data_IF_185382751452
#
_entry.id   IF_185382751452
#
_cell.length_a   1.000
_cell.length_b   1.000
_cell.length_c   1.000
_cell.angle_alpha   90.00
_cell.angle_beta   90.00
_cell.angle_gamma   90.00
#
_symmetry.space_group_name_H-M   'P 1'
#
loop_
_entity.id
_entity.type
_entity.pdbx_description
1 polymer ?
#
# COMPACT_ATOMS: atom_id res chain seq x y z
N UNK A 1 19.75 9.22 4.60
CA UNK A 1 19.14 7.87 4.17
C UNK A 1 19.22 8.28 1.99
N UNK A 2 19.48 9.14 1.67
CA UNK A 2 19.42 9.65 -0.01
C UNK A 2 20.56 8.92 -0.64
N UNK A 3 22.37 9.86 0.51
CA UNK A 3 23.38 9.11 0.51
C UNK A 3 23.87 7.80 0.43
N UNK A 4 22.83 6.79 1.29
CA UNK A 4 22.81 5.40 1.40
C UNK A 4 21.99 4.80 -0.13
N UNK A 5 20.78 5.47 -0.11
CA UNK A 5 20.19 4.76 -1.78
C UNK A 5 21.11 5.04 -2.92
N UNK A 6 21.98 6.23 -3.04
CA UNK A 6 22.89 6.14 -4.04
C UNK A 6 23.95 5.66 -3.88
N UNK A 7 24.50 5.49 -3.10
CA UNK A 7 25.86 4.04 -2.71
C UNK A 7 25.28 2.56 -3.69
N UNK A 8 23.79 2.45 -2.63
CA UNK A 8 23.55 1.25 -3.00
C UNK A 8 23.28 1.12 -4.98
N UNK A 9 22.31 2.21 -5.03
CA UNK A 9 22.25 2.16 -7.13
C UNK A 9 23.72 2.37 -7.84
N UNK A 10 24.46 2.89 -6.87
CA UNK A 10 25.96 2.91 -7.47
C UNK A 10 26.64 1.59 -7.72
N UNK A 11 26.89 1.47 -6.53
CA UNK A 11 27.52 0.01 -6.34
C UNK A 11 26.68 -1.64 -6.81
N UNK A 12 25.33 -1.57 -7.07
CA UNK A 12 24.45 -2.56 -7.78
C UNK A 12 24.21 -3.26 -6.32
N UNK A 13 24.13 -2.61 -5.37
CA UNK A 13 24.34 -3.57 -3.92
C UNK A 13 23.02 -3.61 -3.40
N UNK A 14 21.99 -3.04 -3.95
CA UNK A 14 20.61 -3.16 -3.29
C UNK A 14 20.03 -4.56 -3.85
N UNK A 15 20.03 -5.63 -3.54
CA UNK A 15 19.28 -7.00 -4.38
C UNK A 15 17.67 -6.57 -3.94
N UNK A 16 16.95 -7.08 -4.85
CA UNK A 16 15.68 -7.34 -4.46
C UNK A 16 14.65 -7.93 -3.17
N UNK A 17 16.19 -8.98 -3.07
CA UNK A 17 15.71 -9.42 -1.20
C UNK A 17 15.78 -8.66 -0.43
N UNK A 18 17.25 -7.29 -0.71
CA UNK A 18 17.49 -6.33 0.62
C UNK A 18 16.46 -5.53 0.57
N UNK A 19 15.59 -5.22 -0.76
CA UNK A 19 14.82 -4.18 -0.91
C UNK A 19 13.71 -4.59 -0.05
N UNK A 20 12.57 -5.92 -0.12
CA UNK A 20 12.27 -6.80 0.21
C UNK A 20 12.10 -7.03 1.77
N UNK A 21 13.25 -6.99 2.69
CA UNK A 21 13.45 -6.67 3.96
C UNK A 21 13.76 -5.84 4.47
N UNK A 22 13.98 -4.57 3.78
CA UNK A 22 13.85 -3.58 4.25
C UNK A 22 11.85 -2.54 4.41
N UNK A 23 11.81 -2.95 3.12
CA UNK A 23 10.17 -3.12 3.56
C UNK A 23 9.41 -3.75 4.76
N UNK A 24 9.56 -4.65 4.55
CA UNK A 24 9.11 -5.85 5.35
C UNK A 24 9.56 -5.32 6.64
N UNK A 25 10.34 -4.61 6.84
CA UNK A 25 10.99 -4.24 8.60
C UNK A 25 10.28 -3.21 8.86
N UNK A 26 9.74 -2.44 7.85
CA UNK A 26 8.85 -1.34 8.55
C UNK A 26 7.72 -1.76 9.77
N UNK A 27 7.65 -0.65 10.75
CA UNK A 27 6.30 -1.04 11.40
C UNK A 27 5.39 -0.16 11.14
N UNK A 28 5.34 0.31 10.15
CA UNK A 28 4.13 0.77 9.86
C UNK A 28 3.74 0.18 8.85
N UNK A 29 1.82 -0.09 8.79
CA UNK A 29 1.28 -1.12 7.47
C UNK A 29 1.79 -0.52 6.18
N UNK A 30 1.98 -1.47 5.19
CA UNK A 30 2.65 -0.54 4.04
C UNK A 30 2.07 -1.74 2.85
N UNK A 31 1.61 -1.15 1.90
CA UNK A 31 1.02 -2.11 0.70
C UNK A 31 1.53 -1.29 -0.78
N UNK A 32 1.61 -1.90 -2.26
CA UNK A 32 2.20 -1.47 -2.87
C UNK A 32 0.91 -2.73 -4.49
N UNK A 33 0.36 -1.53 -5.09
CA UNK A 33 -0.08 -2.16 -6.06
C UNK A 33 0.85 -1.73 -8.01
N UNK A 34 -0.05 -2.64 -8.89
CA UNK A 34 0.38 -2.12 -9.97
C UNK A 34 -0.43 -1.27 -10.99
N UNK A 35 -0.04 -0.66 -11.83
CA UNK A 35 -0.60 0.37 -13.49
C UNK A 35 -0.32 -0.47 -14.56
N UNK A 36 -1.45 -0.47 -15.08
CA UNK A 36 -2.64 -0.42 -15.92
C UNK A 36 -3.70 -1.11 -14.75
N UNK A 37 -3.49 -2.21 -13.31
CA UNK A 37 -4.25 -3.24 -12.88
C UNK A 37 -4.56 -3.18 -11.59
N UNK A 38 -3.96 -2.34 -11.11
CA UNK A 38 -4.55 -2.38 -9.23
C UNK A 38 -4.10 -3.44 -8.65
N UNK A 39 -3.15 -4.63 -8.87
CA UNK A 39 -3.24 -5.89 -8.75
C UNK A 39 -1.96 -5.36 -7.55
N UNK A 40 -1.79 -6.31 -6.19
CA UNK A 40 -1.72 -5.59 -5.42
C UNK A 40 -0.62 -6.86 -5.38
N UNK A 41 0.63 -6.12 -5.18
CA UNK A 41 1.60 -7.11 -5.18
C UNK A 41 2.68 -7.34 -3.79
N UNK A 42 2.76 -6.66 -2.84
CA UNK A 42 3.20 -6.62 -1.57
C UNK A 42 2.35 -6.20 -0.41
N UNK A 43 2.57 -7.08 0.19
CA UNK A 43 1.97 -6.28 2.11
C UNK A 43 2.96 -6.44 2.74
N UNK A 44 3.35 -5.63 3.83
CA UNK A 44 4.64 -6.07 4.67
C UNK A 44 4.27 -6.93 6.03
N UNK A 45 4.93 -7.15 6.55
CA UNK A 45 4.36 -8.25 8.49
C UNK A 45 3.35 -6.83 9.04
N UNK A 46 3.38 -5.55 8.83
CA UNK A 46 2.95 -4.87 10.10
C UNK A 46 1.62 -4.66 9.38
N UNK A 47 1.16 -4.89 8.32
CA UNK A 47 -0.16 -4.81 7.47
C UNK A 47 -0.76 -6.09 7.86
N UNK A 48 -0.19 -7.12 7.83
CA UNK A 48 -1.15 -7.85 8.12
C UNK A 48 -1.03 -8.39 9.60
N UNK A 49 -0.12 -7.90 10.63
CA UNK A 49 -0.51 -7.62 11.82
C UNK A 49 -1.69 -6.69 12.43
N UNK A 50 -1.59 -5.58 11.81
CA UNK A 50 -2.43 -4.48 12.18
C UNK A 50 -3.84 -4.77 11.72
N UNK A 51 -3.90 -5.90 10.23
CA UNK A 51 -5.78 -6.02 9.97
C UNK A 51 -6.04 -6.91 10.02
N UNK A 52 -4.92 -8.11 9.82
CA UNK A 52 -5.18 -9.23 10.48
C UNK A 52 -5.28 -10.38 8.94
N UNK A 53 -5.46 -9.30 8.06
CA UNK A 53 -5.51 -10.18 6.49
C UNK A 53 -3.97 -10.96 5.70
N UNK A 54 -4.26 -12.26 5.97
CA UNK A 54 -2.95 -12.66 5.08
C UNK A 54 -2.75 -12.03 3.42
N UNK A 55 -1.42 -12.55 3.71
CA UNK A 55 -1.49 -12.09 1.97
C UNK A 55 -2.30 -12.63 0.75
N UNK A 56 -2.64 -12.63 -0.35
CA UNK A 56 -3.89 -13.04 -1.38
C UNK A 56 -4.98 -12.74 -0.89
N UNK A 57 -5.24 -12.21 0.48
CA UNK A 57 -6.83 -11.89 0.77
C UNK A 57 -7.88 -11.01 -0.35
N UNK A 58 -6.69 -9.97 -0.39
CA UNK A 58 -7.38 -8.93 -1.44
C UNK A 58 -6.00 -9.09 -3.10
N UNK A 59 -7.09 -9.37 -3.88
CA UNK A 59 -5.78 -9.36 -5.36
C UNK A 59 -5.89 -8.08 -5.66
N UNK A 60 -6.69 -7.37 -5.67
CA UNK A 60 -6.77 -6.02 -6.43
C UNK A 60 -6.87 -5.19 -5.26
N UNK A 61 -6.73 -3.87 -5.62
CA UNK A 61 -7.16 -2.43 -4.78
C UNK A 61 -8.78 -2.28 -4.15
N UNK A 62 -9.00 -2.44 -5.77
CA UNK A 62 -10.78 -2.56 -5.61
C UNK A 62 -11.26 -3.90 -4.55
N UNK A 63 -10.86 -4.94 -4.66
CA UNK A 63 -11.08 -6.00 -3.64
C UNK A 63 -10.63 -5.92 -2.03
N UNK A 64 -9.72 -4.91 -1.92
CA UNK A 64 -9.33 -4.92 -0.62
C UNK A 64 -10.07 -3.16 -0.38
N UNK A 65 -10.48 -2.51 -0.98
CA UNK A 65 -11.57 -1.14 -1.32
C UNK A 65 -13.23 -1.64 -0.34
N UNK A 66 -13.67 -2.59 -0.79
CA UNK A 66 -14.77 -3.14 -0.62
C UNK A 66 -14.64 -4.01 0.23
N UNK A 67 -13.69 -5.18 0.57
CA UNK A 67 -13.88 -5.91 1.75
C UNK A 67 -13.32 -4.68 3.13
N UNK A 68 -12.82 -4.50 2.81
CA UNK A 68 -12.15 -3.53 4.41
C UNK A 68 -12.58 -2.15 4.68
N UNK A 69 -13.21 -1.09 3.57
CA UNK A 69 -13.87 0.07 3.95
C UNK A 69 -15.08 0.00 4.21
N UNK A 70 -15.47 0.05 5.57
CA UNK A 70 -16.96 -0.29 6.05
C UNK A 70 -17.94 0.68 5.77
N UNK A 71 -17.55 2.16 5.57
CA UNK A 71 -17.86 3.16 5.12
C UNK A 71 -18.20 3.59 3.17
N UNK A 72 -19.55 3.59 2.35
CA UNK A 72 -19.56 3.61 1.50
C UNK A 72 -18.91 5.08 0.71
N UNK A 73 -18.90 5.88 1.34
CA UNK A 73 -18.07 7.30 0.95
C UNK A 73 -16.76 6.96 0.88
N UNK A 74 -16.07 6.66 2.23
CA UNK A 74 -14.51 5.91 1.62
C UNK A 74 -14.63 5.60 0.84
N UNK A 75 -15.35 4.40 0.42
CA UNK A 75 -15.24 4.14 -0.73
C UNK A 75 -15.04 4.63 -1.97
N UNK A 76 -15.88 5.61 -2.05
CA UNK A 76 -16.25 6.39 -3.49
C UNK A 76 -14.88 7.62 -3.68
N UNK A 77 -14.72 7.74 -2.37
CA UNK A 77 -13.18 9.11 -2.28
C UNK A 77 -12.39 8.47 -2.95
N UNK A 78 -12.15 7.05 -2.01
CA UNK A 78 -10.32 6.37 -2.06
C UNK A 78 -10.26 6.02 -3.54
N UNK A 79 -11.74 5.38 -4.34
CA UNK A 79 -11.67 4.76 -5.84
C UNK A 79 -11.34 6.54 -6.94
N UNK A 80 -11.89 7.79 -6.17
CA UNK A 80 -11.57 8.89 -7.37
C UNK A 80 -9.95 9.14 -6.87
N UNK A 81 -9.58 8.93 -5.85
CA UNK A 81 -8.30 9.16 -5.69
C UNK A 81 -7.04 8.78 -6.40
N UNK A 82 -7.62 7.00 -6.23
CA UNK A 82 -6.68 6.37 -7.40
C UNK A 82 -6.65 6.56 -8.51
N UNK A 83 -8.29 7.13 -8.97
CA UNK A 83 -8.24 6.89 -10.62
C UNK A 83 -8.06 8.71 -10.97
N UNK A 84 -7.71 9.51 -10.27
CA UNK A 84 -7.46 10.64 -9.83
C UNK A 84 -5.34 10.68 -10.57
N UNK A 85 -4.70 9.66 -9.64
CA UNK A 85 -3.31 9.53 -9.45
C UNK A 85 -3.34 9.38 -11.00
N UNK A 86 -4.16 8.04 -11.41
CA UNK A 86 -3.52 7.41 -12.73
C UNK A 86 -4.03 7.99 -14.07
N UNK A 87 -5.32 8.99 -14.13
CA UNK A 87 -5.67 9.82 -15.51
C UNK A 87 -3.95 10.81 -15.45
N UNK A 88 -3.83 11.33 -14.18
CA UNK A 88 -2.45 12.72 -14.10
C UNK A 88 -1.24 11.82 -15.02
N UNK A 89 -1.25 10.51 -14.83
CA UNK A 89 -0.16 9.72 -15.59
C UNK A 89 1.68 10.47 -15.30
N UNK A 90 1.38 10.66 -14.05
CA UNK A 90 2.30 11.43 -13.31
C UNK A 90 3.69 10.71 -13.72
N UNK A 91 4.85 10.93 -14.42
CA UNK A 91 6.14 10.48 -14.66
C UNK A 91 6.88 10.75 -13.44
N UNK A 92 7.03 9.66 -12.48
CA UNK A 92 7.82 9.70 -11.23
C UNK A 92 7.15 9.36 -9.88
N UNK A 93 7.40 10.16 -8.95
CA UNK A 93 6.67 9.99 -8.01
C UNK A 93 5.65 10.82 -7.49
N UNK A 94 4.77 10.44 -7.17
CA UNK A 94 3.11 11.22 -6.06
C UNK A 94 3.16 10.91 -5.04
N UNK A 95 3.11 12.17 -4.25
CA UNK A 95 2.79 12.06 -3.08
C UNK A 95 1.38 12.15 -2.77
N UNK A 96 0.59 11.54 -2.18
CA UNK A 96 -0.95 11.97 -1.84
C UNK A 96 -1.21 12.53 -0.36
N UNK A 97 -1.46 13.38 -0.05
CA UNK A 97 -1.73 14.00 1.47
C UNK A 97 -2.57 12.54 2.22
N UNK A 98 -2.29 12.57 3.75
CA UNK A 98 -2.52 11.60 4.61
C UNK A 98 -3.81 12.17 4.85
N UNK A 99 -4.48 10.68 4.89
CA UNK A 99 -6.12 10.90 4.87
C UNK A 99 -6.28 10.01 6.21
N UNK A 100 -7.29 9.72 7.56
CA UNK A 100 -7.71 8.99 8.53
C UNK A 100 -8.71 8.45 7.53
N UNK A 101 -8.89 6.74 7.53
CA UNK A 101 -9.84 6.08 7.34
C UNK A 101 -10.07 4.98 7.99
N UNK A 102 -11.54 4.51 8.02
CA UNK A 102 -11.83 3.35 8.88
C UNK A 102 -11.79 2.23 7.89
N UNK A 103 -10.86 1.08 8.99
CA UNK A 103 -10.80 -0.06 8.11
C UNK A 103 -11.83 -1.19 9.06
N UNK A 104 -11.95 -1.73 8.65
CA UNK A 104 -12.46 -3.34 9.10
C UNK A 104 -11.58 -4.23 9.27
N UNK A 105 -11.26 -4.71 10.08
CA UNK A 105 -9.93 -6.02 10.17
C UNK A 105 -10.49 -7.29 9.94
N UNK A 106 -9.93 -8.15 10.28
CA UNK A 106 -10.40 -9.79 9.87
C UNK A 106 -11.29 -10.20 11.08
N UNK A 107 -11.16 -9.62 12.62
CA UNK A 107 -11.35 -9.92 13.57
C UNK A 107 -12.56 -9.27 13.85
N UNK A 108 -13.08 -8.32 12.93
CA UNK A 108 -14.17 -7.47 13.05
C UNK A 108 -14.09 -6.71 13.89
N UNK A 109 -13.24 -6.19 14.10
CA UNK A 109 -12.72 -4.75 14.80
C UNK A 109 -12.68 -3.59 13.95
N UNK A 110 -13.17 -2.56 14.18
CA UNK A 110 -12.75 -1.41 13.23
C UNK A 110 -11.49 -0.02 13.68
N UNK A 111 -10.80 0.02 13.01
CA UNK A 111 -9.37 0.51 13.38
C UNK A 111 -9.53 2.10 12.51
N UNK A 112 -9.13 3.33 13.08
CA UNK A 112 -8.75 4.19 12.28
C UNK A 112 -7.09 3.76 12.13
N UNK A 113 -6.66 4.11 10.72
CA UNK A 113 -5.78 4.56 10.14
C UNK A 113 -5.53 5.48 9.26
#
# INVERSE_FOLDING_TARGET
MKEFLERAAKAGALSFRDLHIILDALPIPLSWATLPEGEIRFLNRAFTKTFGYPEGAFPTVDDWIDGAYPREHHRKETRRLWNDLWLARAEGISEIDACEIEILCADKTIRTA
#
